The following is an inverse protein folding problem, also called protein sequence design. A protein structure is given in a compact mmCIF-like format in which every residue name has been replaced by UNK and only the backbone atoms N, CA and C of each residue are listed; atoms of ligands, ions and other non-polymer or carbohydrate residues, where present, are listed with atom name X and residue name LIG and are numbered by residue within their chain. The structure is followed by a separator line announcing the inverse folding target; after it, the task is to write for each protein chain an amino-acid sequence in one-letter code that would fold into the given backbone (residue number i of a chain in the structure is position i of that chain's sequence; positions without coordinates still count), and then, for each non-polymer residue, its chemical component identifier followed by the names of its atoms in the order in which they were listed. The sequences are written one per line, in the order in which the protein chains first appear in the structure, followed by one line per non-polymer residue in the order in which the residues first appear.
data_IF_188120105489
#
_entry.id   IF_188120105489
#
_cell.length_a   1.000
_cell.length_b   1.000
_cell.length_c   1.000
_cell.angle_alpha   90.00
_cell.angle_beta   90.00
_cell.angle_gamma   90.00
#
_symmetry.space_group_name_H-M   'P 1'
#
loop_
_entity.id
_entity.type
_entity.pdbx_description
1 polymer ?
#
# COMPACT_ATOMS: atom_id res chain seq x y z
N UNK A 1 11.04 -3.40 17.32
CA UNK A 1 10.09 -5.10 16.24
C UNK A 1 8.90 -4.63 16.25
N UNK A 2 8.10 -4.75 15.50
CA UNK A 2 6.82 -4.90 15.36
C UNK A 2 6.20 -6.46 14.93
N UNK A 3 5.07 -6.79 16.17
CA UNK A 3 4.94 -8.12 16.27
C UNK A 3 4.69 -8.31 15.38
N UNK A 4 4.59 -9.68 15.16
CA UNK A 4 4.07 -10.24 13.55
C UNK A 4 2.58 -10.54 13.56
N UNK A 5 1.71 -9.62 13.18
CA UNK A 5 0.34 -9.54 13.47
C UNK A 5 -0.48 -10.34 12.68
N UNK A 6 -0.15 -11.45 11.84
CA UNK A 6 -0.29 -12.44 11.32
C UNK A 6 -1.16 -13.27 12.01
N UNK A 7 -0.92 -13.78 13.10
CA UNK A 7 -1.34 -14.92 13.93
C UNK A 7 -2.48 -14.63 14.39
N UNK A 8 -2.53 -13.29 15.03
CA UNK A 8 -3.60 -12.66 15.15
C UNK A 8 -4.87 -12.23 14.28
N UNK A 9 -4.36 -11.70 13.50
CA UNK A 9 -5.09 -11.39 12.59
C UNK A 9 -6.15 -12.35 11.89
N UNK A 10 -5.40 -13.80 11.30
CA UNK A 10 -6.12 -14.69 10.74
C UNK A 10 -6.02 -15.88 11.98
N UNK A 11 -6.19 -15.82 13.31
CA UNK A 11 -7.02 -16.74 13.88
C UNK A 11 -8.47 -17.08 13.57
N UNK A 12 -8.78 -17.98 14.04
CA UNK A 12 -10.20 -18.64 13.86
C UNK A 12 -11.15 -17.75 14.23
N UNK A 13 -11.07 -16.43 15.83
CA UNK A 13 -11.68 -15.77 15.68
C UNK A 13 -11.76 -14.64 15.16
N UNK A 14 -10.39 -14.03 14.81
CA UNK A 14 -10.54 -12.60 13.81
C UNK A 14 -10.94 -12.83 12.73
N UNK A 15 -10.46 -13.93 11.83
CA UNK A 15 -10.57 -14.06 10.27
C UNK A 15 -11.48 -12.94 9.85
N UNK A 16 -13.17 -13.08 10.62
CA UNK A 16 -13.98 -13.17 9.83
C UNK A 16 -14.10 -11.25 10.03
N UNK A 17 -13.85 -10.42 10.80
CA UNK A 17 -13.47 -9.39 10.93
C UNK A 17 -12.46 -8.84 9.97
N UNK A 18 -11.65 -9.53 9.15
CA UNK A 18 -10.23 -8.90 8.35
C UNK A 18 -10.72 -7.67 7.52
N UNK A 19 -12.06 -7.96 7.15
CA UNK A 19 -12.24 -7.25 6.19
C UNK A 19 -12.45 -6.01 6.61
N UNK A 20 -13.58 -6.21 7.47
CA UNK A 20 -14.04 -4.84 8.22
C UNK A 20 -12.37 -3.69 8.42
N UNK A 21 -11.38 -4.43 9.43
CA UNK A 21 -10.42 -3.82 9.84
C UNK A 21 -9.73 -3.76 8.52
N UNK A 22 -9.46 -3.82 7.45
CA UNK A 22 -9.12 -3.32 6.23
C UNK A 22 -9.82 -2.40 5.49
N UNK A 23 -10.81 -2.27 5.73
CA UNK A 23 -11.60 -1.20 5.23
C UNK A 23 -11.50 -0.10 6.32
N UNK A 24 -11.62 0.03 7.40
CA UNK A 24 -11.52 1.21 7.94
C UNK A 24 -10.19 1.65 7.98
N UNK A 25 -8.96 0.56 7.93
CA UNK A 25 -7.68 1.78 7.86
C UNK A 25 -7.36 2.06 6.28
N UNK A 26 -8.36 1.46 5.24
CA UNK A 26 -8.35 2.15 3.94
C UNK A 26 -8.99 3.57 3.78
N UNK A 27 -10.08 3.71 4.70
CA UNK A 27 -10.82 4.66 4.84
C UNK A 27 -9.71 5.93 5.65
N UNK A 28 -9.10 5.50 6.71
CA UNK A 28 -8.15 6.22 7.57
C UNK A 28 -6.98 6.70 6.70
N UNK A 29 -6.49 5.44 5.50
CA UNK A 29 -4.90 5.95 4.38
C UNK A 29 -5.78 6.84 3.57
N UNK A 30 -6.85 6.83 3.03
CA UNK A 30 -7.47 7.16 1.70
C UNK A 30 -7.90 9.06 2.01
N UNK A 31 -8.77 9.30 3.28
CA UNK A 31 -9.87 10.20 2.91
C UNK A 31 -9.64 11.09 4.50
N UNK A 32 -8.95 10.28 5.57
CA UNK A 32 -8.52 11.31 6.73
C UNK A 32 -7.24 12.20 6.07
N UNK A 33 -8.05 13.39 6.65
CA UNK A 33 -7.31 14.63 6.41
C UNK A 33 -6.15 14.89 7.87
N UNK A 34 -6.32 14.23 8.96
CA UNK A 34 -5.73 14.51 10.24
C UNK A 34 -4.28 13.43 9.72
N UNK A 35 -2.96 14.14 9.49
CA UNK A 35 -2.24 13.44 8.90
C UNK A 35 -1.28 12.05 10.15
N UNK A 36 -1.24 12.23 11.19
CA UNK A 36 -0.86 11.90 11.98
C UNK A 36 -1.72 10.35 11.36
N UNK A 37 -3.29 10.12 11.72
CA UNK A 37 -4.13 9.05 11.52
C UNK A 37 -3.58 8.45 10.22
N UNK A 38 -3.85 9.17 9.29
CA UNK A 38 -3.20 8.60 7.73
C UNK A 38 -2.24 8.13 7.72
N UNK A 39 -1.32 8.77 8.33
CA UNK A 39 0.03 8.04 8.50
C UNK A 39 0.48 6.60 8.97
N UNK A 40 -0.32 6.53 9.95
CA UNK A 40 -0.69 5.06 10.58
C UNK A 40 -1.45 4.09 9.75
N UNK A 41 -2.55 4.66 8.67
CA UNK A 41 -3.17 3.69 8.32
C UNK A 41 -2.22 3.38 6.99
N UNK A 42 -1.27 4.29 6.67
CA UNK A 42 -0.35 3.47 5.52
C UNK A 42 0.69 3.08 6.06
N UNK A 43 1.42 3.20 7.28
CA UNK A 43 2.21 2.50 7.74
C UNK A 43 1.01 0.61 8.08
N UNK A 44 -0.05 0.98 8.55
CA UNK A 44 -0.03 -0.24 8.32
C UNK A 44 -0.05 -1.13 7.69
N UNK A 45 -0.74 -0.70 6.26
CA UNK A 45 -0.66 -1.62 5.03
C UNK A 45 0.78 -1.83 4.64
N UNK A 46 1.61 -1.20 4.79
CA UNK A 46 3.21 -1.10 4.50
C UNK A 46 3.58 -2.76 5.47
N UNK A 47 2.77 -2.62 6.36
CA UNK A 47 3.97 -3.70 7.47
C UNK A 47 2.65 -4.63 6.94
N UNK A 48 1.80 -5.14 6.47
CA UNK A 48 1.00 -6.55 6.03
C UNK A 48 1.68 -6.45 4.69
N UNK A 49 1.80 -5.31 3.92
CA UNK A 49 2.16 -6.09 2.14
C UNK A 49 3.70 -6.49 2.90
N UNK A 50 4.30 -5.93 3.77
CA UNK A 50 6.00 -6.85 3.83
C UNK A 50 6.04 -8.45 5.10
N UNK A 51 4.36 -8.51 5.32
CA UNK A 51 4.37 -9.92 5.87
C UNK A 51 3.35 -10.92 4.52
N UNK A 52 2.51 -10.49 3.97
CA UNK A 52 1.67 -11.58 3.33
C UNK A 52 1.64 -11.47 2.07
N UNK A 53 2.89 -10.24 1.13
CA UNK A 53 3.15 -9.95 -0.32
C UNK A 53 3.68 -11.25 -0.88
N UNK A 54 4.86 -11.63 -0.04
CA UNK A 54 5.66 -12.27 -0.98
C UNK A 54 4.92 -14.21 -1.02
N UNK A 55 4.86 -14.37 -2.19
CA UNK A 55 4.64 -15.70 -2.21
C UNK A 55 5.23 -16.90 -0.94
N UNK A 56 4.27 -18.10 -0.82
CA UNK A 56 4.51 -18.66 0.18
C UNK A 56 4.60 -18.22 1.69
N UNK A 57 4.71 -16.77 2.10
CA UNK A 57 4.27 -15.98 3.15
C UNK A 57 3.13 -16.56 4.14
N UNK A 58 2.20 -17.40 3.46
CA UNK A 58 1.08 -18.57 4.40
C UNK A 58 0.64 -19.23 4.08
N UNK A 59 0.13 -20.19 5.00
CA UNK A 59 -0.54 -21.35 5.11
C UNK A 59 -1.33 -21.51 3.86
N UNK A 60 -0.84 -22.77 3.53
CA UNK A 60 -1.87 -23.11 2.18
C UNK A 60 -3.09 -22.85 2.08
N UNK A 61 -4.31 -22.86 3.37
CA UNK A 61 -5.43 -22.65 3.43
C UNK A 61 -5.98 -20.69 3.55
N UNK A 62 -4.76 -20.20 3.93
CA UNK A 62 -5.28 -18.75 3.22
C UNK A 62 -4.51 -18.15 2.38
N UNK A 63 -4.06 -18.64 1.38
CA UNK A 63 -4.35 -18.23 0.13
C UNK A 63 -4.81 -17.35 -0.33
N UNK A 64 -6.05 -17.57 -0.19
CA UNK A 64 -6.99 -16.95 -0.84
C UNK A 64 -7.45 -15.49 -0.07
N UNK A 65 -6.69 -15.34 1.25
CA UNK A 65 -6.53 -14.16 2.06
C UNK A 65 -5.52 -13.43 1.59
N UNK A 66 -4.36 -13.82 1.58
CA UNK A 66 -3.30 -12.84 0.71
C UNK A 66 -3.31 -13.07 -0.77
N UNK A 67 -3.69 -13.51 -1.68
CA UNK A 67 -4.55 -12.67 -2.80
C UNK A 67 -5.65 -12.10 -3.10
N UNK A 68 -6.62 -12.04 -1.96
CA UNK A 68 -7.43 -10.46 -2.04
C UNK A 68 -6.50 -9.46 -1.47
N UNK A 69 -6.02 -9.99 -0.46
CA UNK A 69 -5.14 -8.92 0.06
C UNK A 69 -4.37 -8.07 -0.73
N UNK A 70 -3.63 -8.79 -1.82
CA UNK A 70 -2.84 -8.32 -3.04
C UNK A 70 -3.27 -7.20 -3.98
N UNK A 71 -4.32 -8.10 -4.18
CA UNK A 71 -5.72 -7.40 -5.06
C UNK A 71 -5.97 -5.83 -4.92
N UNK A 72 -6.23 -6.08 -3.23
CA UNK A 72 -6.83 -4.64 -2.98
C UNK A 72 -6.15 -3.52 -2.83
N UNK A 73 -4.35 -4.46 -2.29
CA UNK A 73 -3.48 -3.31 -2.00
C UNK A 73 -3.08 -2.60 -3.45
N UNK A 74 -3.43 -3.50 -4.32
CA UNK A 74 -2.89 -3.11 -5.82
C UNK A 74 -3.84 -2.35 -6.70
N UNK A 75 -5.50 -2.78 -6.48
CA UNK A 75 -6.29 -2.30 -7.50
C UNK A 75 -7.10 -0.25 -6.31
N UNK A 76 -6.31 -0.67 -5.28
CA UNK A 76 -7.66 0.40 -4.41
C UNK A 76 -6.35 1.18 -3.52
N UNK A 77 -5.50 0.59 -2.60
CA UNK A 77 -4.82 1.39 -1.92
C UNK A 77 -3.53 2.12 -2.43
N UNK A 78 -3.02 1.56 -3.28
CA UNK A 78 -1.75 2.37 -3.96
C UNK A 78 -2.39 3.35 -5.08
N UNK A 79 -3.68 3.01 -5.69
CA UNK A 79 -4.04 4.04 -6.50
C UNK A 79 -4.49 5.19 -5.59
N UNK A 80 -5.37 4.78 -4.43
CA UNK A 80 -5.74 5.74 -3.37
C UNK A 80 -4.83 6.73 -3.01
N UNK A 81 -3.93 6.04 -2.44
CA UNK A 81 -2.77 7.21 -1.96
C UNK A 81 -2.38 8.28 -3.11
N UNK A 82 -1.79 7.68 -4.04
CA UNK A 82 -1.62 8.23 -5.33
C UNK A 82 -2.47 9.61 -5.69
N UNK A 83 -3.68 9.62 -5.87
CA UNK A 83 -4.15 10.45 -6.05
C UNK A 83 -4.35 11.34 -4.62
N UNK A 84 -4.60 10.80 -3.47
CA UNK A 84 -4.47 12.04 -2.02
C UNK A 84 -3.70 12.44 -2.44
N UNK A 85 -2.14 12.06 -2.58
CA UNK A 85 -0.71 13.29 -3.01
C UNK A 85 -1.23 14.61 -4.35
N UNK A 86 -1.44 13.87 -5.11
CA UNK A 86 -2.33 14.63 -6.67
C UNK A 86 -3.25 15.56 -6.18
N UNK A 87 -4.36 15.74 -4.80
CA UNK A 87 -5.08 16.42 -4.47
C UNK A 87 -5.03 17.88 -4.33
N UNK A 88 -5.41 18.63 -4.75
CA UNK A 88 -5.30 20.14 -4.75
C UNK A 88 -5.40 20.90 -3.33
N UNK A 89 -5.67 20.43 -2.47
CA UNK A 89 -5.65 20.46 -1.06
C UNK A 89 -4.21 19.83 -0.37
N UNK A 90 -3.99 18.74 -0.81
CA UNK A 90 -2.19 18.25 -0.38
C UNK A 90 -1.56 19.63 -0.62
N UNK A 91 -0.16 19.80 0.68
CA UNK A 91 0.63 20.98 1.03
C UNK A 91 1.85 20.49 0.93
N UNK A 92 2.77 20.84 -0.19
CA UNK A 92 3.68 20.15 -0.15
C UNK A 92 4.47 20.42 0.74
N UNK A 93 4.40 21.75 1.45
CA UNK A 93 5.03 22.60 2.06
C UNK A 93 4.80 21.80 4.01
N UNK A 94 4.09 21.38 4.03
CA UNK A 94 3.42 21.07 5.07
C UNK A 94 4.26 19.57 5.35
N UNK A 95 4.73 19.96 6.80
CA UNK A 95 6.03 18.84 6.83
C UNK A 95 5.38 17.48 7.47
N UNK A 96 4.10 17.79 7.85
CA UNK A 96 3.51 16.52 8.24
C UNK A 96 2.95 15.70 6.92
N UNK A 97 2.32 16.39 5.94
CA UNK A 97 1.78 15.74 4.72
C UNK A 97 2.88 15.30 4.01
N UNK A 98 3.80 15.90 4.04
CA UNK A 98 5.33 15.64 2.81
C UNK A 98 6.16 13.87 3.63
N UNK A 99 5.26 13.68 5.17
CA UNK A 99 5.61 12.78 5.49
C UNK A 99 4.93 11.25 4.91
N UNK A 100 3.66 11.93 4.36
CA UNK A 100 3.24 10.47 4.16
C UNK A 100 3.62 10.49 2.65
N UNK A 101 4.06 11.13 1.62
CA UNK A 101 4.45 11.04 0.61
C UNK A 101 6.20 10.00 1.00
N UNK A 102 6.49 10.08 1.80
CA UNK A 102 7.93 9.36 2.04
C UNK A 102 7.05 7.61 2.65
N UNK A 103 6.04 7.69 3.35
CA UNK A 103 5.45 6.69 3.24
C UNK A 103 5.31 5.82 2.55
N UNK A 104 4.31 6.36 1.14
CA UNK A 104 3.82 5.60 0.14
C UNK A 104 4.95 5.12 -0.63
N UNK A 105 6.41 6.18 -0.45
CA UNK A 105 7.07 5.75 -1.51
C UNK A 105 7.73 4.39 -1.14
N UNK A 106 7.44 4.14 0.75
CA UNK A 106 8.03 3.53 1.27
C UNK A 106 7.64 1.86 0.97
N UNK A 107 6.11 2.05 0.95
CA UNK A 107 5.06 0.75 0.58
C UNK A 107 5.44 0.44 -1.03
N UNK A 108 5.66 1.23 -1.36
CA UNK A 108 5.98 0.76 -3.04
C UNK A 108 7.38 0.24 -3.15
N UNK A 109 8.02 0.83 -2.47
CA UNK A 109 9.41 0.04 -2.19
C UNK A 109 9.32 -1.54 -1.37
N UNK A 110 8.32 -1.57 -0.12
CA UNK A 110 8.16 -2.89 -0.07
C UNK A 110 7.59 -3.59 -0.83
N UNK A 111 6.41 -3.33 -1.57
CA UNK A 111 5.48 -3.79 -2.45
C UNK A 111 6.22 -4.69 -3.86
N UNK A 112 7.47 -3.87 -4.41
CA UNK A 112 8.78 -3.77 -5.31
C UNK A 112 9.29 -5.13 -4.56
N UNK A 113 10.00 -4.88 -3.54
CA UNK A 113 10.72 -6.00 -2.95
C UNK A 113 9.95 -7.26 -2.55
N UNK A 114 8.37 -7.74 -2.23
CA UNK A 114 8.29 -8.78 -2.33
C UNK A 114 7.60 -9.34 -2.80
N UNK A 115 7.28 -8.61 -4.40
CA UNK A 115 6.13 -9.24 -5.87
C UNK A 115 6.81 -9.05 -6.88
N UNK A 116 7.99 -8.42 -6.23
CA UNK A 116 9.34 -8.20 -7.95
C UNK A 116 9.06 -6.93 -8.71
N UNK A 117 9.67 -7.02 -9.77
CA UNK A 117 9.50 -6.04 -10.73
C UNK A 117 8.44 -5.97 -11.82
N UNK A 118 7.87 -7.31 -11.93
CA UNK A 118 7.12 -7.35 -12.99
C UNK A 118 5.65 -7.20 -12.33
N UNK A 119 5.41 -7.35 -11.14
CA UNK A 119 3.77 -6.68 -10.35
C UNK A 119 3.86 -5.96 -10.03
N UNK A 120 5.14 -4.93 -9.73
CA UNK A 120 5.33 -3.71 -9.67
C UNK A 120 5.00 -2.73 -10.99
N UNK A 121 5.02 -3.19 -12.19
CA UNK A 121 5.40 -2.44 -13.51
C UNK A 121 3.70 -2.42 -13.36
N UNK A 122 2.54 -3.83 -13.21
CA UNK A 122 1.55 -3.85 -13.64
C UNK A 122 0.38 -2.86 -12.33
N UNK A 123 1.08 -2.91 -11.50
CA UNK A 123 0.19 -2.34 -10.13
C UNK A 123 0.22 -1.07 -10.42
N UNK A 124 1.81 -0.14 -10.47
CA UNK A 124 1.70 0.81 -10.51
C UNK A 124 2.04 1.74 -11.30
N UNK A 125 3.01 1.32 -12.48
CA UNK A 125 3.21 2.02 -13.72
C UNK A 125 1.78 2.07 -14.65
N UNK A 126 1.46 0.38 -14.33
CA UNK A 126 0.07 0.40 -15.54
C UNK A 126 -1.12 1.17 -14.98
N UNK A 127 -1.63 0.77 -14.27
CA UNK A 127 -2.67 1.01 -13.18
C UNK A 127 -2.56 2.49 -12.44
N UNK A 128 -1.65 3.12 -11.92
CA UNK A 128 -1.16 4.39 -12.07
C UNK A 128 -0.99 5.88 -12.94
N UNK A 129 0.69 5.79 -12.95
CA UNK A 129 0.82 6.36 -13.76
C UNK A 129 0.88 6.49 -15.25
N UNK A 130 0.24 5.28 -16.17
CA UNK A 130 0.27 5.46 -17.33
C UNK A 130 -1.53 6.31 -17.93
N UNK A 131 -2.12 5.45 -16.60
CA UNK A 131 -3.73 5.91 -15.71
C UNK A 131 -3.66 7.72 -16.07
N UNK A 132 -2.40 8.10 -15.14
CA UNK A 132 -2.30 9.45 -15.14
C UNK A 132 -1.51 10.12 -16.34
N UNK A 133 -1.51 9.81 -17.36
CA UNK A 133 -0.79 9.94 -18.17
C UNK A 133 0.37 10.91 -18.18
N UNK A 134 1.42 10.36 -16.73
CA UNK A 134 2.74 11.23 -16.90
C UNK A 134 3.54 10.80 -17.85
N UNK A 135 5.00 11.83 -18.28
CA UNK A 135 5.50 11.63 -19.25
C UNK A 135 7.06 10.19 -19.18
N UNK A 136 7.07 9.86 -20.68
CA UNK A 136 8.33 8.76 -20.47
C UNK A 136 9.22 9.41 -19.49
N UNK A 137 9.67 9.78 -18.98
CA UNK A 137 10.69 10.71 -18.34
C UNK A 137 10.14 10.79 -16.88
N UNK A 138 9.50 10.53 -16.23
CA UNK A 138 8.84 10.55 -15.02
C UNK A 138 8.57 8.88 -15.12
N UNK A 139 8.27 7.90 -16.01
CA UNK A 139 7.91 6.55 -15.88
C UNK A 139 9.48 6.06 -15.57
N UNK A 140 10.02 6.19 -16.92
CA UNK A 140 11.52 5.76 -16.20
C UNK A 140 12.43 5.92 -14.72
N UNK A 141 11.97 7.14 -14.29
CA UNK A 141 12.45 7.56 -13.16
C UNK A 141 11.96 6.85 -12.34
N UNK A 142 10.52 6.07 -11.96
CA UNK A 142 9.88 5.51 -11.33
C UNK A 142 10.61 3.70 -11.36
N UNK A 143 10.82 3.24 -12.75
CA UNK A 143 11.00 2.29 -13.40
C UNK A 143 12.81 2.40 -12.81
N UNK A 144 13.64 3.17 -12.64
CA UNK A 144 15.06 3.41 -12.20
C UNK A 144 15.27 3.45 -10.94
N UNK A 145 14.41 3.69 -10.01
CA UNK A 145 13.77 4.20 -8.73
C UNK A 145 14.61 2.78 -8.21
N UNK A 146 15.65 2.48 -7.66
CA UNK A 146 15.59 1.36 -6.19
C UNK A 146 15.60 1.51 -4.74
N UNK A 147 15.68 2.80 -4.77
CA UNK A 147 15.21 3.20 -2.67
C UNK A 147 14.48 4.34 -2.99
#
# INVERSE_FOLDING_TARGET
ATYHVTPVLLSNNNISSIEQVLQYMSEGALNVQEPILKKTCIMFFRELVDQWAADGSMPNERVAVQRGFNQFVGETIVPGLVKSILDPAFNEKDAMQARNVSQVAKLLSVLREKRGDSEYEQIFIGNVLLTLHCSSEIVDAFRAARD
#
